data_IF_014351085011
#
_entry.id   IF_014351085011
#
_cell.length_a   1.000
_cell.length_b   1.000
_cell.length_c   1.000
_cell.angle_alpha   90.00
_cell.angle_beta   90.00
_cell.angle_gamma   90.00
#
_symmetry.space_group_name_H-M   'P 1'
#
loop_
_entity.id
_entity.type
_entity.pdbx_description
1 polymer ?
#
# COMPACT_ATOMS: atom_id res chain seq x y z
N UNK A 1 27.82 -2.19 -25.34
CA UNK A 1 27.58 -1.38 -24.89
C UNK A 1 25.80 -1.43 -23.65
N UNK A 2 26.00 -1.72 -22.22
CA UNK A 2 24.74 -1.73 -22.10
C UNK A 2 23.81 -0.45 -21.95
N UNK A 3 22.30 -0.63 -22.96
CA UNK A 3 21.77 0.39 -22.84
C UNK A 3 21.00 0.72 -21.54
N UNK A 4 21.35 1.85 -21.61
CA UNK A 4 20.76 2.89 -20.40
C UNK A 4 19.39 2.64 -20.49
N UNK A 5 18.38 1.99 -19.59
CA UNK A 5 16.77 1.75 -19.33
C UNK A 5 16.50 3.02 -18.71
N UNK A 6 15.57 3.81 -19.75
CA UNK A 6 15.32 5.25 -19.76
C UNK A 6 14.11 5.32 -18.76
N UNK A 7 14.02 6.41 -17.47
CA UNK A 7 13.38 6.26 -16.79
C UNK A 7 12.16 6.51 -17.21
N UNK A 8 11.29 5.84 -16.99
CA UNK A 8 9.74 5.32 -16.95
C UNK A 8 9.22 7.35 -16.56
N UNK A 9 8.75 7.62 -17.68
CA UNK A 9 8.12 8.90 -17.66
C UNK A 9 6.95 8.62 -17.27
N UNK A 10 5.99 9.32 -16.34
CA UNK A 10 4.92 9.22 -15.63
C UNK A 10 4.53 10.97 -16.05
N UNK A 11 3.62 11.20 -17.31
CA UNK A 11 3.16 12.36 -17.36
C UNK A 11 1.75 12.47 -16.58
N UNK A 12 1.46 13.44 -16.01
CA UNK A 12 0.31 13.65 -14.68
C UNK A 12 -0.87 13.11 -15.54
N UNK A 13 -1.24 12.30 -14.76
CA UNK A 13 -2.90 11.31 -15.65
C UNK A 13 -3.96 12.45 -15.08
N UNK A 14 -4.54 12.74 -16.01
CA UNK A 14 -6.25 13.04 -15.66
C UNK A 14 -6.64 12.33 -14.17
N UNK A 15 -7.82 12.43 -13.84
CA UNK A 15 -8.24 11.81 -12.55
C UNK A 15 -8.24 10.17 -12.56
N UNK A 16 -7.77 9.73 -11.46
CA UNK A 16 -7.63 8.05 -11.54
C UNK A 16 -8.71 7.51 -12.25
N UNK A 17 -8.32 6.45 -13.14
CA UNK A 17 -9.55 5.60 -13.81
C UNK A 17 -8.35 3.95 -13.93
N UNK A 18 -9.33 3.02 -14.12
CA UNK A 18 -8.49 1.64 -13.99
C UNK A 18 -7.93 1.37 -15.20
N UNK A 19 -7.59 2.54 -16.26
CA UNK A 19 -6.59 2.45 -17.03
C UNK A 19 -5.22 2.98 -16.81
N UNK A 20 -5.24 4.15 -15.98
CA UNK A 20 -4.38 4.95 -15.74
C UNK A 20 -3.77 4.97 -14.01
N UNK A 21 -4.42 3.87 -13.75
CA UNK A 21 -3.96 3.71 -12.35
C UNK A 21 -4.08 2.68 -11.96
N UNK A 22 -2.64 1.94 -11.26
CA UNK A 22 -2.72 0.57 -10.97
C UNK A 22 -2.45 0.16 -9.30
N UNK A 23 -2.83 -0.55 -8.97
CA UNK A 23 -2.85 -0.71 -7.55
C UNK A 23 -1.55 -1.77 -7.04
N UNK A 24 -0.89 -1.14 -6.30
CA UNK A 24 0.68 -1.29 -5.60
C UNK A 24 0.41 -2.86 -4.39
N UNK A 25 1.03 -3.62 -4.87
CA UNK A 25 0.99 -4.93 -4.31
C UNK A 25 2.76 -5.28 -3.59
N UNK A 26 2.96 -5.78 -2.52
CA UNK A 26 4.57 -6.23 -2.25
C UNK A 26 4.43 -8.07 -2.36
N UNK A 27 5.52 -8.74 -2.80
CA UNK A 27 5.50 -10.46 -2.71
C UNK A 27 5.98 -10.27 -1.30
N UNK A 28 5.33 -10.94 -0.31
CA UNK A 28 5.83 -11.21 0.94
C UNK A 28 6.21 -12.78 1.16
N UNK A 29 7.70 -13.20 1.25
CA UNK A 29 8.18 -14.39 1.75
C UNK A 29 9.37 -14.25 3.06
N UNK A 30 7.97 -15.70 3.74
CA UNK A 30 9.14 -15.47 5.18
C UNK A 30 10.39 -16.87 4.97
N UNK A 31 11.66 -16.12 5.52
CA UNK A 31 12.32 -17.02 5.45
C UNK A 31 12.71 -18.56 5.45
N UNK A 32 11.32 -18.77 6.59
CA UNK A 32 11.47 -20.21 5.90
C UNK A 32 10.67 -20.98 4.70
N UNK A 33 11.70 -22.22 4.27
CA UNK A 33 11.46 -22.63 2.88
C UNK A 33 10.30 -23.06 2.69
N UNK A 34 9.25 -23.39 3.99
CA UNK A 34 7.87 -24.29 3.40
C UNK A 34 7.21 -23.54 3.13
N UNK A 35 7.07 -22.07 3.41
CA UNK A 35 5.93 -21.41 2.78
C UNK A 35 6.16 -20.17 1.74
N UNK A 36 5.53 -20.79 0.85
CA UNK A 36 5.78 -19.75 -0.70
C UNK A 36 4.96 -18.63 -0.61
N UNK A 37 5.94 -17.81 -1.66
CA UNK A 37 5.56 -16.00 -1.39
C UNK A 37 4.39 -16.00 -1.79
N UNK A 38 3.95 -14.82 -1.51
CA UNK A 38 2.31 -14.32 -1.46
C UNK A 38 2.27 -12.66 -1.98
N UNK A 39 1.14 -12.45 -2.50
CA UNK A 39 1.15 -11.11 -2.66
C UNK A 39 -0.05 -10.78 -1.47
N UNK A 40 0.02 -9.37 -1.00
CA UNK A 40 -0.12 -8.69 -0.46
C UNK A 40 0.00 -7.27 0.07
N UNK A 41 -0.84 -6.43 0.25
CA UNK A 41 -0.43 -4.80 0.22
C UNK A 41 0.46 -4.24 1.65
N UNK A 42 1.11 -3.49 1.37
CA UNK A 42 2.15 -2.78 2.11
C UNK A 42 1.56 -2.67 3.67
N UNK A 43 1.80 -3.13 5.00
CA UNK A 43 1.37 -3.52 6.07
C UNK A 43 2.42 -3.74 7.18
N UNK A 44 1.97 -3.00 8.50
CA UNK A 44 2.09 -3.87 9.79
C UNK A 44 1.59 -3.12 11.15
N UNK A 45 2.22 -3.41 11.82
CA UNK A 45 1.69 -3.06 13.40
C UNK A 45 1.26 -1.17 13.97
N UNK A 46 0.52 -0.94 14.54
CA UNK A 46 1.07 0.09 14.96
C UNK A 46 2.36 0.22 15.96
N UNK A 47 2.79 1.57 15.73
CA UNK A 47 3.95 1.74 17.14
C UNK A 47 3.33 2.55 18.50
N UNK A 48 4.31 2.69 19.32
CA UNK A 48 3.73 3.82 20.43
C UNK A 48 3.90 5.13 19.89
N UNK A 49 4.89 5.26 19.24
CA UNK A 49 4.97 6.45 18.66
C UNK A 49 4.48 7.81 17.06
N UNK A 50 3.46 6.06 16.42
CA UNK A 50 2.72 6.56 15.67
C UNK A 50 1.15 7.93 16.02
N UNK A 51 1.35 8.97 15.70
CA UNK A 51 0.64 9.79 15.81
C UNK A 51 -1.04 9.11 15.23
N UNK A 52 -1.04 8.36 14.66
CA UNK A 52 -2.52 7.92 14.23
C UNK A 52 -2.65 5.90 13.21
N UNK A 53 -3.36 5.81 12.72
CA UNK A 53 -3.08 4.42 12.10
C UNK A 53 -2.99 5.27 10.66
N UNK A 54 -3.09 5.97 10.41
CA UNK A 54 -2.72 6.54 8.54
C UNK A 54 -0.96 6.86 8.93
N UNK A 55 -0.42 7.78 10.22
CA UNK A 55 1.05 7.45 10.04
C UNK A 55 1.65 6.30 10.57
N UNK A 56 0.98 5.55 10.73
CA UNK A 56 1.55 3.36 10.61
C UNK A 56 1.50 2.87 8.95
N UNK A 57 0.53 3.20 8.35
CA UNK A 57 0.49 3.06 7.11
C UNK A 57 1.20 3.30 6.04
N UNK A 58 1.51 4.93 6.36
CA UNK A 58 2.78 5.91 5.90
C UNK A 58 4.17 5.07 6.52
N UNK A 59 3.89 5.11 7.15
CA UNK A 59 5.89 4.20 7.83
C UNK A 59 5.90 2.61 7.58
N UNK A 60 5.00 1.82 7.55
CA UNK A 60 4.84 0.65 7.25
C UNK A 60 5.22 0.27 5.34
N UNK A 61 4.35 1.81 4.88
CA UNK A 61 4.40 1.86 3.79
C UNK A 61 6.01 2.04 2.93
N UNK A 62 6.62 3.05 3.50
CA UNK A 62 7.92 3.16 3.86
C UNK A 62 9.27 2.37 3.78
N UNK A 63 8.96 1.88 4.64
CA UNK A 63 9.37 0.20 5.41
C UNK A 63 9.80 -0.57 4.43
N UNK A 64 8.70 -1.30 3.50
CA UNK A 64 8.57 -2.71 2.82
C UNK A 64 8.60 -1.72 1.28
N UNK A 65 8.82 -0.54 0.89
CA UNK A 65 8.56 -0.18 0.03
C UNK A 65 9.98 0.95 -0.91
N UNK A 66 10.13 1.67 -0.03
CA UNK A 66 11.18 3.34 0.19
C UNK A 66 9.88 3.81 -0.48
N UNK A 67 8.56 3.79 -0.88
CA UNK A 67 7.67 4.67 -1.17
C UNK A 67 7.43 5.68 -0.06
N UNK A 68 7.31 7.13 -0.51
CA UNK A 68 7.08 8.41 0.20
C UNK A 68 5.34 9.03 -0.26
N UNK A 69 4.62 9.14 0.97
CA UNK A 69 3.23 9.58 0.78
C UNK A 69 3.18 10.28 2.06
N UNK A 70 2.25 11.47 1.81
CA UNK A 70 1.71 12.08 3.02
C UNK A 70 0.24 12.25 3.35
N UNK A 71 -0.08 12.72 4.65
CA UNK A 71 -1.48 12.38 4.91
C UNK A 71 -2.78 12.99 3.81
N UNK A 72 -1.87 13.92 3.69
CA UNK A 72 -2.67 14.85 1.66
C UNK A 72 -3.05 14.00 0.72
N UNK A 73 -2.20 12.88 1.15
CA UNK A 73 -2.20 11.97 -0.22
C UNK A 73 -3.52 11.11 -0.49
N UNK A 74 -3.52 10.60 1.00
CA UNK A 74 -4.58 9.95 0.85
C UNK A 74 -6.33 10.28 0.80
N UNK A 75 -6.45 9.09 -0.71
CA UNK A 75 -7.79 9.47 -0.97
C UNK A 75 -9.16 9.18 0.23
N UNK A 76 -9.82 10.36 0.20
CA UNK A 76 -11.12 10.53 0.75
C UNK A 76 -11.99 9.50 0.02
N UNK A 77 -12.09 8.06 0.22
CA UNK A 77 -13.92 7.60 -0.02
C UNK A 77 -14.96 8.46 0.53
N UNK A 78 -15.87 8.19 -0.29
CA UNK A 78 -17.28 8.39 -0.08
C UNK A 78 -18.18 7.72 -0.09
N UNK A 79 -19.68 6.74 0.77
CA UNK A 79 -20.67 6.59 0.22
C UNK A 79 -21.20 7.53 -0.54
N UNK A 80 -22.85 6.66 -0.86
CA UNK A 80 -23.75 7.32 -1.86
C UNK A 80 -24.29 8.11 -0.99
N UNK A 81 -23.73 8.40 0.24
CA UNK A 81 -24.70 9.82 0.96
C UNK A 81 -23.89 10.97 1.18
N UNK A 82 -22.32 10.79 0.74
CA UNK A 82 -21.33 11.22 0.60
C UNK A 82 -20.56 11.76 1.86
N UNK A 83 -20.98 11.04 2.91
CA UNK A 83 -20.16 10.49 3.87
C UNK A 83 -18.66 10.10 4.33
N UNK A 84 -18.11 9.91 4.67
CA UNK A 84 -16.54 9.65 4.54
C UNK A 84 -16.73 8.51 4.71
N UNK A 85 -16.47 7.41 4.01
CA UNK A 85 -16.20 6.06 4.04
C UNK A 85 -15.06 5.67 4.53
N UNK A 86 -15.18 4.57 5.00
CA UNK A 86 -14.00 3.37 5.32
C UNK A 86 -13.71 2.27 4.63
N UNK A 87 -12.77 1.53 4.15
CA UNK A 87 -12.58 0.81 3.18
C UNK A 87 -12.43 -0.22 4.44
N UNK A 88 -13.26 -1.58 4.82
CA UNK A 88 -12.14 -2.57 5.66
C UNK A 88 -13.10 -3.33 5.19
N UNK A 89 -12.51 -4.88 5.36
CA UNK A 89 -12.93 -6.42 5.06
C UNK A 89 -12.85 -6.83 6.24
N UNK A 90 -13.72 -8.05 6.80
CA UNK A 90 -13.59 -9.06 7.47
C UNK A 90 -13.43 -10.40 6.74
N UNK A 91 -12.39 -11.11 7.58
CA UNK A 91 -12.93 -12.24 7.26
C UNK A 91 -12.35 -13.56 8.25
N UNK A 92 -12.53 -14.95 8.34
CA UNK A 92 -12.00 -15.53 9.41
C UNK A 92 -10.67 -16.37 8.51
N UNK A 93 -9.48 -16.47 9.69
CA UNK A 93 -8.47 -16.80 8.95
C UNK A 93 -8.49 -18.38 8.92
N UNK A 94 -8.76 -19.50 7.88
CA UNK A 94 -8.90 -21.07 8.03
C UNK A 94 -8.27 -21.46 9.43
N UNK A 95 -6.73 -21.34 9.05
CA UNK A 95 -5.97 -21.50 9.95
C UNK A 95 -6.02 -21.41 11.58
N UNK A 96 -6.06 -20.23 11.51
CA UNK A 96 -6.38 -19.79 13.08
C UNK A 96 -7.39 -19.84 13.75
N UNK A 97 -8.62 -19.91 13.07
CA UNK A 97 -9.81 -19.78 13.58
C UNK A 97 -10.36 -18.52 13.79
N UNK A 98 -9.82 -17.25 13.86
CA UNK A 98 -9.72 -16.16 14.06
C UNK A 98 -10.32 -15.02 13.08
N UNK A 99 -11.63 -14.43 13.84
CA UNK A 99 -12.14 -13.17 12.78
C UNK A 99 -10.45 -12.58 12.66
N UNK A 100 -10.90 -11.81 11.72
CA UNK A 100 -10.00 -10.87 11.31
C UNK A 100 -11.26 -9.60 10.75
N UNK A 101 -10.41 -8.45 11.01
CA UNK A 101 -10.50 -7.18 10.39
C UNK A 101 -9.31 -6.67 9.40
N UNK A 102 -9.54 -6.38 8.57
CA UNK A 102 -8.42 -5.26 7.73
C UNK A 102 -9.15 -3.95 7.40
N UNK A 103 -8.69 -2.86 7.35
CA UNK A 103 -8.74 -1.25 7.43
C UNK A 103 -7.75 -1.43 6.18
N UNK A 104 -8.01 -0.92 5.39
CA UNK A 104 -7.36 0.12 4.22
C UNK A 104 -7.11 1.75 3.98
N UNK A 105 -6.25 1.61 3.57
CA UNK A 105 -5.86 3.31 3.52
C UNK A 105 -5.15 3.34 2.35
N UNK A 106 -6.46 3.78 1.19
CA UNK A 106 -5.64 4.14 -0.17
C UNK A 106 -5.03 5.61 -0.19
N UNK A 107 -3.77 5.53 -0.92
CA UNK A 107 -3.19 7.11 -1.02
C UNK A 107 -2.88 6.89 -2.55
N UNK A 108 -2.17 8.26 -3.23
CA UNK A 108 -2.10 8.35 -4.39
C UNK A 108 -0.52 8.44 -4.37
N UNK A 109 0.56 8.00 -4.91
CA UNK A 109 1.92 7.84 -5.38
C UNK A 109 2.22 9.01 -6.29
N UNK A 110 2.60 9.87 -5.58
CA UNK A 110 2.75 11.06 -7.09
C UNK A 110 4.30 10.93 -7.18
N UNK A 111 4.57 11.25 -8.52
CA UNK A 111 5.76 11.53 -9.53
C UNK A 111 6.45 10.26 -9.24
N UNK A 112 7.74 10.43 -10.17
CA UNK A 112 8.29 8.95 -10.41
C UNK A 112 9.17 9.01 -8.79
N UNK A 113 9.04 7.83 -8.08
CA UNK A 113 10.07 7.84 -6.63
C UNK A 113 11.13 6.49 -7.47
N UNK A 114 11.93 6.64 -6.69
CA UNK A 114 12.66 5.21 -6.27
C UNK A 114 12.17 4.36 -5.71
N UNK A 115 11.97 3.21 -6.30
CA UNK A 115 11.48 2.07 -5.18
C UNK A 115 12.37 1.35 -5.21
N UNK A 116 12.83 1.24 -3.32
CA UNK A 116 14.02 0.73 -2.64
C UNK A 116 13.23 -1.05 -1.72
N UNK A 117 14.08 -1.70 -2.42
CA UNK A 117 13.51 -2.80 -1.29
C UNK A 117 14.81 -2.77 -0.98
N UNK A 118 14.46 -2.69 1.04
CA UNK A 118 15.58 -2.81 1.98
C UNK A 118 15.95 -4.29 2.36
N UNK A 119 16.88 -4.58 2.79
CA UNK A 119 17.48 -6.20 2.55
C UNK A 119 16.87 -6.57 4.11
#
# INVERSE_FOLDING_TARGET
TPTASSPLRLTSPGPPTPQNTEVLLIQQKTREISHPPYWTFPKGHPEDDDASLRHTAIRELFEETGLRVEISDFLTLRDENNNEAVFTETYTNPIRKAGKEVRYWAALVKGEQEVAVQE
#
